data_IF_617354529068
#
_entry.id   IF_617354529068
#
_cell.length_a   1.000
_cell.length_b   1.000
_cell.length_c   1.000
_cell.angle_alpha   90.00
_cell.angle_beta   90.00
_cell.angle_gamma   90.00
#
_symmetry.space_group_name_H-M   'P 1'
#
loop_
_entity.id
_entity.type
_entity.pdbx_description
1 polymer ?
#
# COMPACT_ATOMS: atom_id res chain seq x y z
N UNK A 1 18.73 -22.38 3.67
CA UNK A 1 17.99 -21.16 3.97
C UNK A 1 17.04 -21.14 4.37
N UNK A 2 16.81 -20.68 5.83
CA UNK A 2 15.94 -20.34 6.65
C UNK A 2 14.16 -19.04 6.06
N UNK A 3 13.11 -20.24 6.08
CA UNK A 3 12.00 -19.97 5.34
C UNK A 3 10.73 -18.62 6.30
N UNK A 4 11.94 -18.48 7.61
CA UNK A 4 11.61 -17.48 8.81
C UNK A 4 12.01 -15.82 8.69
N UNK A 5 13.07 -16.06 7.76
CA UNK A 5 13.40 -14.70 7.57
C UNK A 5 12.75 -14.25 6.03
N UNK A 6 12.40 -14.82 5.77
CA UNK A 6 11.43 -14.51 4.13
C UNK A 6 10.09 -13.68 4.32
N UNK A 7 9.79 -12.92 5.52
CA UNK A 7 8.83 -12.48 5.67
C UNK A 7 8.87 -10.43 6.50
N UNK A 8 10.10 -10.67 6.27
CA UNK A 8 10.42 -9.18 6.90
C UNK A 8 9.57 -8.02 6.48
N UNK A 9 8.62 -7.65 6.90
CA UNK A 9 8.10 -5.84 6.57
C UNK A 9 9.56 -4.68 6.85
N UNK A 10 9.54 -4.43 5.79
CA UNK A 10 10.38 -2.99 6.43
C UNK A 10 9.82 -2.01 6.38
N UNK A 11 10.01 -1.19 7.73
CA UNK A 11 9.23 -0.07 8.09
C UNK A 11 10.50 1.06 8.27
N UNK A 12 10.10 1.45 6.96
CA UNK A 12 10.96 3.36 7.04
C UNK A 12 10.09 4.62 7.31
N UNK A 13 9.93 5.94 7.48
CA UNK A 13 9.94 6.93 6.82
C UNK A 13 9.77 7.08 5.75
N UNK A 14 8.03 7.45 5.37
CA UNK A 14 7.69 7.85 4.07
C UNK A 14 8.63 9.24 3.35
N UNK A 15 8.93 8.66 1.98
CA UNK A 15 9.61 9.65 1.39
C UNK A 15 8.40 10.48 0.66
N UNK A 16 8.93 11.66 -0.47
CA UNK A 16 8.09 12.02 -1.53
C UNK A 16 7.63 11.19 -2.36
N UNK A 17 8.54 10.19 -2.55
CA UNK A 17 8.41 8.94 -3.96
C UNK A 17 7.00 8.30 -3.14
N UNK A 18 6.55 8.23 -1.47
CA UNK A 18 5.45 6.75 -1.25
C UNK A 18 4.05 7.93 -1.18
N UNK A 19 3.97 9.30 -1.44
CA UNK A 19 2.79 10.11 -1.43
C UNK A 19 1.62 9.50 -2.64
N UNK A 20 1.91 9.20 -3.50
CA UNK A 20 0.74 8.22 -4.51
C UNK A 20 0.30 7.24 -4.21
N UNK A 21 1.01 6.18 -3.39
CA UNK A 21 0.83 5.00 -2.31
C UNK A 21 0.11 5.39 -1.28
N UNK A 22 0.54 6.22 -0.32
CA UNK A 22 -0.30 6.73 0.56
C UNK A 22 -1.35 7.28 0.44
N UNK A 23 -1.87 8.16 -0.71
CA UNK A 23 -3.30 8.79 -1.12
C UNK A 23 -3.73 7.46 -1.28
N UNK A 24 -3.38 6.53 -2.16
CA UNK A 24 -4.20 5.83 -2.76
C UNK A 24 -4.71 4.91 -1.48
N UNK A 25 -3.87 4.06 -0.06
CA UNK A 25 -4.05 4.01 1.07
C UNK A 25 -5.30 4.06 1.36
N UNK A 26 -5.38 5.78 1.62
CA UNK A 26 -6.08 6.66 2.34
C UNK A 26 -7.77 6.91 1.53
N UNK A 27 -7.41 6.68 -0.14
CA UNK A 27 -8.49 6.05 -0.78
C UNK A 27 -9.38 5.04 -1.01
N UNK A 28 -9.22 4.01 0.16
CA UNK A 28 -9.93 2.55 0.18
C UNK A 28 -10.61 3.00 1.11
N UNK A 29 -11.94 2.42 0.88
CA UNK A 29 -13.39 2.39 1.56
C UNK A 29 -13.02 2.33 2.90
N UNK A 30 -12.53 0.89 3.29
CA UNK A 30 -12.04 0.68 4.68
C UNK A 30 -11.05 1.35 5.54
N UNK A 31 -10.41 2.68 4.79
CA UNK A 31 -9.98 3.63 5.62
C UNK A 31 -10.62 4.78 5.78
N UNK A 32 -11.71 5.08 5.04
CA UNK A 32 -12.69 6.30 5.34
C UNK A 32 -13.79 6.19 5.69
N UNK A 33 -14.72 5.17 5.53
CA UNK A 33 -15.52 4.57 6.06
C UNK A 33 -15.42 4.66 7.29
N UNK A 34 -16.61 5.20 8.31
CA UNK A 34 -16.60 5.43 9.70
C UNK A 34 -15.77 6.26 9.59
N UNK A 35 -14.76 7.02 9.11
CA UNK A 35 -14.05 8.45 9.17
C UNK A 35 -14.32 9.76 9.32
N UNK A 36 -13.96 11.02 9.64
CA UNK A 36 -14.26 12.07 8.97
C UNK A 36 -13.03 12.49 8.11
N UNK A 37 -12.30 11.40 7.44
CA UNK A 37 -11.74 11.64 6.27
C UNK A 37 -12.51 11.85 4.37
N UNK A 38 -12.31 13.00 4.03
CA UNK A 38 -12.89 12.53 2.68
C UNK A 38 -12.84 11.43 1.69
N UNK A 39 -13.74 11.16 1.34
CA UNK A 39 -13.31 10.18 -0.29
C UNK A 39 -12.44 10.99 -1.33
N UNK A 40 -11.38 10.11 -2.54
CA UNK A 40 -10.48 10.55 -3.07
C UNK A 40 -9.88 11.86 -3.01
N UNK A 41 -9.14 11.59 -1.42
CA UNK A 41 -8.25 12.68 -1.47
C UNK A 41 -6.94 13.16 -2.57
N UNK A 42 -7.28 15.05 -2.87
CA UNK A 42 -6.08 14.77 -3.98
C UNK A 42 -4.49 14.66 -3.45
N UNK A 43 -3.50 14.65 -4.20
CA UNK A 43 -2.56 13.96 -4.26
C UNK A 43 -1.77 15.08 -3.93
N UNK A 44 -2.20 16.53 -4.55
CA UNK A 44 -1.38 17.92 -3.66
C UNK A 44 -1.69 18.17 -2.44
N UNK A 45 -2.85 18.19 -2.15
CA UNK A 45 -2.84 17.81 -0.59
C UNK A 45 -1.83 17.14 0.16
N UNK A 46 -2.02 16.16 -0.07
CA UNK A 46 -1.40 14.90 0.61
C UNK A 46 0.19 15.30 0.56
N UNK A 47 0.93 15.56 -1.08
CA UNK A 47 1.98 16.36 -0.78
C UNK A 47 2.14 17.67 0.67
N UNK A 48 1.41 18.45 0.13
CA UNK A 48 1.68 19.80 1.00
C UNK A 48 1.36 19.05 2.41
N UNK A 49 0.94 18.41 2.88
CA UNK A 49 0.29 17.37 3.98
C UNK A 49 1.99 16.69 4.43
N UNK A 50 2.59 16.09 3.68
CA UNK A 50 3.93 15.27 4.23
C UNK A 50 5.19 16.30 4.40
N UNK A 51 4.71 17.09 3.24
CA UNK A 51 5.87 18.16 3.22
C UNK A 51 5.64 19.04 4.43
N UNK A 52 4.68 19.71 5.16
CA UNK A 52 4.32 20.29 6.18
C UNK A 52 4.11 19.49 7.91
N UNK A 53 4.77 18.56 7.95
CA UNK A 53 4.53 17.62 9.12
C UNK A 53 4.90 18.07 10.57
N UNK A 54 4.46 19.12 11.47
CA UNK A 54 4.59 19.57 12.70
C UNK A 54 5.98 18.24 13.26
N UNK A 55 6.71 18.81 13.92
CA UNK A 55 7.47 18.61 14.68
C UNK A 55 7.68 17.21 15.44
N UNK A 56 6.95 16.94 16.02
CA UNK A 56 6.26 15.51 16.92
C UNK A 56 5.81 14.76 16.01
N UNK A 57 5.36 15.15 14.76
CA UNK A 57 4.55 13.79 13.84
C UNK A 57 5.18 13.11 13.39
N UNK A 58 5.21 12.03 12.68
CA UNK A 58 6.14 10.67 12.36
C UNK A 58 5.04 10.04 10.79
N UNK A 59 5.86 10.22 10.13
CA UNK A 59 4.80 9.26 8.71
C UNK A 59 6.39 8.10 8.50
N UNK A 60 5.29 6.79 8.68
CA UNK A 60 5.87 5.71 8.36
C UNK A 60 5.33 5.17 7.48
N UNK A 61 5.97 4.30 6.95
CA UNK A 61 5.48 3.35 5.28
C UNK A 61 5.59 1.45 6.18
N UNK A 62 5.01 0.77 5.37
CA UNK A 62 5.78 -0.78 5.64
C UNK A 62 5.55 -1.10 4.16
N UNK A 63 6.91 -1.56 3.41
CA UNK A 63 6.93 -1.60 2.41
C UNK A 63 7.05 -3.53 2.16
N UNK A 64 5.81 -3.81 1.16
CA UNK A 64 5.70 -5.39 0.94
C UNK A 64 6.93 -5.68 0.32
N UNK A 65 6.83 -7.17 0.67
CA UNK A 65 8.43 -7.77 -0.46
C UNK A 65 7.77 -8.55 -1.16
N UNK A 66 6.61 -8.11 -1.95
CA UNK A 66 6.67 -8.57 -3.19
C UNK A 66 7.68 -8.24 -4.48
N UNK A 67 7.55 -7.09 -4.36
CA UNK A 67 8.03 -6.10 -5.38
C UNK A 67 9.81 -6.22 -5.53
N UNK A 68 10.32 -5.90 -4.47
CA UNK A 68 11.24 -6.43 -3.62
C UNK A 68 12.10 -7.45 -4.06
N UNK A 69 11.21 -8.59 -4.20
CA UNK A 69 11.83 -9.79 -4.47
C UNK A 69 11.65 -10.70 -5.58
N UNK A 70 11.07 -9.43 -6.54
CA UNK A 70 10.88 -9.35 -7.87
C UNK A 70 8.91 -10.34 -8.58
N UNK A 71 9.07 -10.28 -7.58
CA UNK A 71 7.34 -10.88 -8.20
C UNK A 71 6.83 -9.57 -8.76
N UNK A 72 6.38 -10.22 -9.97
CA UNK A 72 5.26 -9.23 -10.84
C UNK A 72 3.59 -9.46 -10.98
N UNK A 73 2.90 -8.69 -11.39
CA UNK A 73 1.30 -9.12 -11.26
C UNK A 73 1.07 -9.59 -13.04
N UNK A 74 0.92 -10.82 -12.75
CA UNK A 74 0.60 -11.73 -14.12
C UNK A 74 -0.66 -11.31 -14.12
N UNK A 75 -1.50 -11.54 -13.56
CA UNK A 75 -3.26 -11.22 -13.48
C UNK A 75 -4.18 -10.43 -12.52
N UNK A 76 -5.31 -10.14 -12.92
CA UNK A 76 -6.34 -9.65 -11.93
C UNK A 76 -7.62 -10.41 -12.11
N UNK A 77 -7.71 -11.25 -11.06
CA UNK A 77 -8.92 -12.16 -10.96
C UNK A 77 -9.93 -10.94 -10.07
N UNK A 78 -11.27 -10.71 -10.99
CA UNK A 78 -11.62 -9.88 -11.00
C UNK A 78 -12.61 -10.82 -9.82
N UNK A 79 -13.38 -10.20 -8.85
CA UNK A 79 -15.01 -10.94 -8.13
C UNK A 79 -14.15 -11.92 -7.12
N UNK A 80 -12.76 -12.34 -7.11
CA UNK A 80 -12.57 -12.86 -6.81
C UNK A 80 -12.85 -14.10 -5.19
N UNK A 81 -12.62 -13.23 -4.65
CA UNK A 81 -13.23 -13.50 -2.59
C UNK A 81 -14.26 -11.86 -2.39
N UNK A 82 -15.04 -12.72 -1.68
CA UNK A 82 -16.12 -12.30 -0.93
C UNK A 82 -15.84 -11.52 0.45
N UNK A 83 -15.66 -10.42 0.65
CA UNK A 83 -15.08 -9.76 2.24
C UNK A 83 -16.19 -8.53 2.09
N UNK A 84 -16.03 -8.20 3.45
CA UNK A 84 -17.26 -7.16 4.16
C UNK A 84 -18.19 -6.77 3.42
N UNK A 85 -18.89 -7.64 2.94
CA UNK A 85 -20.15 -7.72 2.20
C UNK A 85 -20.24 -7.41 0.45
N UNK A 86 -19.16 -7.39 0.19
CA UNK A 86 -18.30 -7.13 -1.58
C UNK A 86 -17.59 -7.94 -2.03
N UNK A 87 -18.12 -8.70 -3.23
CA UNK A 87 -16.97 -9.07 -3.71
C UNK A 87 -15.38 -8.28 -3.97
N UNK A 88 -14.46 -8.87 -4.08
CA UNK A 88 -12.91 -7.88 -4.15
C UNK A 88 -12.16 -8.79 -4.82
N UNK A 89 -11.27 -7.94 -5.92
CA UNK A 89 -10.40 -8.78 -7.16
C UNK A 89 -8.92 -9.00 -6.14
N UNK A 90 -8.41 -10.14 -6.82
CA UNK A 90 -6.88 -10.74 -6.26
C UNK A 90 -6.14 -10.52 -7.39
N UNK A 91 -4.90 -10.08 -7.18
CA UNK A 91 -3.37 -10.01 -7.72
C UNK A 91 -3.39 -11.28 -7.60
N UNK A 92 -3.09 -11.72 -8.86
CA UNK A 92 -2.20 -13.24 -9.56
C UNK A 92 -0.50 -12.73 -9.33
N UNK A 93 0.20 -13.18 -8.64
CA UNK A 93 1.79 -12.88 -8.88
C UNK A 93 2.38 -14.20 -8.81
N UNK A 94 3.76 -14.01 -9.97
CA UNK A 94 4.30 -14.70 -9.40
C UNK A 94 5.99 -13.84 -9.43
N UNK A 95 6.47 -14.74 -8.72
CA UNK A 95 8.38 -14.75 -8.81
C UNK A 95 8.74 -14.67 -10.29
N UNK A 96 9.40 -13.90 -10.94
CA UNK A 96 10.35 -14.06 -12.24
C UNK A 96 11.80 -14.16 -11.65
N UNK A 97 12.06 -15.18 -11.41
CA UNK A 97 13.99 -15.08 -11.22
C UNK A 97 14.42 -15.24 -13.18
N UNK A 98 15.03 -14.05 -12.89
CA UNK A 98 15.81 -14.30 -14.39
C UNK A 98 16.83 -15.57 -14.51
N UNK A 99 17.05 -16.08 -15.13
CA UNK A 99 17.62 -17.50 -15.24
C UNK A 99 19.09 -16.98 -14.91
#
# INVERSE_FOLDING_TARGET
MDIRESNIIEIRHSDIEDIVAIKNIYSQPSCYSGTLLHPFPSLLRWQKRLSELPENFHSLVAVALYKRNGFIIEGEARDYAFRDGEYVDAFIMANVKDG
#
